data_IF_155286646966
#
_entry.id   IF_155286646966
#
_cell.length_a   1.000
_cell.length_b   1.000
_cell.length_c   1.000
_cell.angle_alpha   90.00
_cell.angle_beta   90.00
_cell.angle_gamma   90.00
#
_symmetry.space_group_name_H-M   'P 1'
#
loop_
_entity.id
_entity.type
_entity.pdbx_description
1 polymer ?
#
# COMPACT_ATOMS: atom_id res chain seq x y z
N UNK A 1 8.84 -23.47 33.15
CA UNK A 1 7.30 -23.75 32.18
C UNK A 1 7.44 -22.80 30.76
N UNK A 2 7.86 -21.64 31.17
CA UNK A 2 7.70 -21.14 29.55
C UNK A 2 9.34 -21.58 28.76
N UNK A 3 10.18 -22.28 29.56
CA UNK A 3 11.68 -22.45 28.88
C UNK A 3 10.56 -24.14 27.94
N UNK A 4 10.08 -24.72 28.66
CA UNK A 4 9.54 -25.93 27.66
C UNK A 4 8.54 -25.57 26.63
N UNK A 5 7.81 -24.73 26.64
CA UNK A 5 7.23 -23.96 25.93
C UNK A 5 7.61 -23.64 24.52
N UNK A 6 9.23 -23.24 24.72
CA UNK A 6 10.05 -22.37 23.21
C UNK A 6 10.84 -23.74 23.22
N UNK A 7 11.47 -24.49 24.25
CA UNK A 7 11.81 -25.85 23.15
C UNK A 7 10.49 -26.40 22.56
N UNK A 8 9.45 -26.80 22.83
CA UNK A 8 8.26 -27.21 21.95
C UNK A 8 7.95 -26.79 20.72
N UNK A 9 7.78 -25.13 20.96
CA UNK A 9 7.59 -24.49 19.92
C UNK A 9 8.33 -24.79 18.58
N UNK A 10 10.21 -24.46 19.32
CA UNK A 10 11.25 -24.85 18.73
C UNK A 10 11.33 -26.00 17.53
N UNK A 11 10.67 -27.38 18.21
CA UNK A 11 10.53 -28.68 17.64
C UNK A 11 9.25 -28.84 16.71
N UNK A 12 8.08 -27.91 16.75
CA UNK A 12 7.80 -28.29 15.71
C UNK A 12 7.83 -27.21 14.48
N UNK A 13 8.46 -26.22 14.83
CA UNK A 13 9.09 -25.12 13.82
C UNK A 13 10.17 -26.10 12.99
N UNK A 14 10.95 -27.14 13.92
CA UNK A 14 12.02 -27.63 12.80
C UNK A 14 11.53 -28.98 12.52
N UNK A 15 9.82 -29.48 12.47
CA UNK A 15 9.11 -30.72 12.28
C UNK A 15 8.58 -29.65 10.75
N UNK A 16 7.85 -28.77 10.54
CA UNK A 16 7.79 -28.30 9.91
C UNK A 16 8.87 -27.79 8.79
N UNK A 17 9.79 -27.60 9.03
CA UNK A 17 11.14 -26.77 8.35
C UNK A 17 11.00 -28.83 7.12
N UNK A 18 11.64 -29.92 8.17
CA UNK A 18 11.70 -31.26 7.64
C UNK A 18 10.40 -31.41 6.93
N UNK A 19 9.55 -31.04 7.03
CA UNK A 19 8.39 -31.64 6.24
C UNK A 19 7.44 -30.81 5.29
N UNK A 20 8.18 -29.49 3.94
CA UNK A 20 7.44 -28.50 3.96
C UNK A 20 6.20 -28.98 3.00
N UNK A 21 5.40 -27.93 3.14
CA UNK A 21 4.14 -28.58 2.23
C UNK A 21 4.35 -29.05 1.08
N UNK A 22 3.63 -29.88 0.37
CA UNK A 22 3.96 -30.64 -1.19
C UNK A 22 3.70 -28.86 -2.12
N UNK A 23 4.28 -28.90 -3.09
CA UNK A 23 4.40 -28.03 -4.13
C UNK A 23 3.27 -27.86 -4.57
N UNK A 24 2.45 -26.76 -5.17
CA UNK A 24 1.59 -26.62 -5.88
C UNK A 24 1.55 -27.20 -7.05
N UNK A 25 0.30 -27.62 -7.63
CA UNK A 25 0.29 -28.50 -8.52
C UNK A 25 -0.07 -27.07 -10.05
N UNK A 26 0.78 -27.42 -11.02
CA UNK A 26 0.55 -26.02 -11.87
C UNK A 26 -0.01 -26.70 -13.23
N UNK A 27 -0.95 -26.35 -13.91
CA UNK A 27 -1.05 -27.28 -14.73
C UNK A 27 -0.42 -25.77 -16.26
N UNK A 28 0.77 -25.84 -16.10
CA UNK A 28 1.46 -25.15 -17.65
C UNK A 28 0.83 -25.05 -18.25
N UNK A 29 0.75 -23.75 -19.25
CA UNK A 29 -0.37 -23.53 -20.33
C UNK A 29 0.96 -23.80 -21.63
N UNK A 30 0.24 -23.76 -22.41
CA UNK A 30 1.25 -24.45 -23.81
C UNK A 30 2.50 -23.42 -24.35
N UNK A 31 2.71 -22.40 -23.94
CA UNK A 31 3.30 -22.02 -24.06
C UNK A 31 4.63 -20.99 -23.05
N UNK A 32 4.20 -21.42 -22.08
CA UNK A 32 5.07 -21.31 -21.21
C UNK A 32 5.87 -22.83 -20.76
N UNK A 33 5.74 -24.01 -21.13
CA UNK A 33 5.90 -25.60 -21.39
C UNK A 33 7.48 -25.12 -20.64
N UNK A 34 7.79 -24.01 -21.70
CA UNK A 34 9.94 -24.05 -21.74
C UNK A 34 10.27 -23.27 -20.25
N UNK A 35 9.13 -22.91 -19.62
CA UNK A 35 9.95 -21.70 -18.88
C UNK A 35 9.25 -21.86 -17.55
N UNK A 36 9.46 -23.44 -16.63
CA UNK A 36 8.66 -24.19 -15.83
C UNK A 36 8.73 -22.54 -14.38
N UNK A 37 9.77 -22.53 -14.03
CA UNK A 37 10.00 -21.14 -13.19
C UNK A 37 9.10 -19.95 -13.72
N UNK A 38 9.05 -19.85 -14.56
CA UNK A 38 7.83 -17.93 -15.00
C UNK A 38 6.56 -18.63 -14.72
N UNK A 39 6.06 -19.77 -14.72
CA UNK A 39 4.75 -20.63 -14.51
C UNK A 39 4.57 -20.64 -12.94
N UNK A 40 5.61 -20.80 -12.26
CA UNK A 40 6.02 -21.12 -11.16
C UNK A 40 5.12 -19.77 -10.63
N UNK A 41 6.11 -18.91 -10.43
CA UNK A 41 5.90 -17.39 -10.42
C UNK A 41 4.45 -16.73 -10.77
N UNK A 42 3.77 -17.19 -11.93
CA UNK A 42 2.88 -16.75 -11.96
C UNK A 42 1.44 -17.37 -12.06
N UNK A 43 1.52 -18.62 -11.99
CA UNK A 43 0.51 -19.04 -10.87
C UNK A 43 0.17 -19.82 -9.60
N UNK A 44 1.76 -19.78 -8.86
CA UNK A 44 1.40 -19.89 -7.63
C UNK A 44 0.46 -19.35 -6.42
N UNK A 45 -0.13 -19.57 -5.78
CA UNK A 45 -1.04 -18.77 -4.89
C UNK A 45 -0.33 -18.15 -3.91
N UNK A 46 -0.50 -16.34 -3.56
CA UNK A 46 -0.21 -16.10 -2.36
C UNK A 46 -0.85 -16.75 -1.05
N UNK A 47 -0.06 -17.34 0.10
CA UNK A 47 -0.30 -17.85 1.11
C UNK A 47 -0.14 -17.05 2.66
N UNK A 48 -0.54 -17.21 3.97
CA UNK A 48 0.37 -16.98 4.92
C UNK A 48 1.49 -18.05 5.34
N UNK A 49 2.55 -18.05 6.15
CA UNK A 49 3.27 -18.82 6.15
C UNK A 49 2.38 -20.08 7.34
N UNK A 50 1.46 -19.42 7.85
CA UNK A 50 0.81 -20.18 9.11
C UNK A 50 -0.18 -21.30 8.46
N UNK A 51 -0.37 -21.08 7.49
CA UNK A 51 -1.63 -21.95 6.28
C UNK A 51 -0.15 -22.94 6.15
N UNK A 52 0.53 -22.38 5.33
CA UNK A 52 1.68 -23.69 4.75
C UNK A 52 2.19 -24.74 5.96
N UNK A 53 2.76 -23.95 7.11
CA UNK A 53 3.08 -24.79 8.07
C UNK A 53 2.38 -25.02 8.70
N UNK A 54 1.12 -24.70 8.93
CA UNK A 54 0.16 -25.51 10.16
C UNK A 54 0.44 -24.56 11.73
N UNK A 55 1.31 -23.44 11.58
CA UNK A 55 1.39 -22.72 12.67
C UNK A 55 0.58 -22.14 12.86
N UNK A 56 0.21 -21.54 14.05
CA UNK A 56 -0.73 -20.08 14.03
C UNK A 56 0.29 -19.04 14.83
N UNK A 57 -0.34 -17.63 13.97
CA UNK A 57 0.26 -16.78 14.94
C UNK A 57 0.17 -16.77 16.73
N UNK A 58 -0.48 -17.25 16.74
CA UNK A 58 -0.66 -17.30 19.05
C UNK A 58 0.08 -18.10 19.48
N UNK A 59 0.46 -19.12 18.48
CA UNK A 59 1.70 -20.05 19.38
C UNK A 59 2.73 -19.13 19.94
N UNK A 60 3.19 -17.93 19.64
CA UNK A 60 4.41 -17.26 19.45
C UNK A 60 4.19 -16.31 20.72
N UNK A 61 4.97 -17.14 22.01
CA UNK A 61 4.78 -15.91 23.25
C UNK A 61 5.11 -14.07 22.66
N UNK A 62 4.29 -13.83 23.50
CA UNK A 62 4.57 -12.04 23.67
C UNK A 62 6.44 -11.84 23.99
N UNK A 63 6.68 -11.19 23.11
CA UNK A 63 8.11 -10.72 23.27
C UNK A 63 8.24 -10.64 24.34
N UNK A 64 7.57 -9.77 25.67
CA UNK A 64 8.05 -9.53 27.02
C UNK A 64 8.25 -10.60 28.09
N UNK A 65 7.96 -11.29 27.62
CA UNK A 65 8.18 -13.04 28.14
C UNK A 65 9.47 -13.43 28.21
N UNK A 66 9.86 -13.45 26.93
CA UNK A 66 10.59 -13.76 26.34
C UNK A 66 11.79 -13.11 26.35
N UNK A 67 13.41 -13.61 27.14
CA UNK A 67 14.77 -13.38 27.21
C UNK A 67 15.40 -13.92 25.70
N UNK A 68 16.58 -12.52 25.56
CA UNK A 68 17.29 -12.51 24.32
C UNK A 68 17.55 -14.27 24.01
N UNK A 69 18.17 -14.90 24.57
CA UNK A 69 18.68 -16.14 24.29
C UNK A 69 16.85 -17.07 23.66
N UNK A 70 15.90 -17.01 24.33
CA UNK A 70 14.76 -17.43 23.82
C UNK A 70 14.28 -17.05 22.38
N UNK A 71 14.41 -15.60 22.46
CA UNK A 71 13.94 -14.94 20.97
C UNK A 71 14.98 -15.13 20.04
N UNK A 72 16.43 -15.48 20.17
CA UNK A 72 17.13 -15.94 19.38
C UNK A 72 17.16 -17.63 18.57
N UNK A 73 16.51 -18.62 19.41
CA UNK A 73 16.21 -20.16 19.23
C UNK A 73 14.60 -19.67 18.26
N UNK A 74 14.43 -19.26 18.35
CA UNK A 74 13.17 -19.58 18.08
C UNK A 74 13.22 -18.87 16.19
N UNK A 75 13.75 -17.55 16.37
CA UNK A 75 14.45 -17.07 15.26
C UNK A 75 15.05 -17.80 14.43
N UNK A 76 16.01 -18.65 14.90
CA UNK A 76 16.85 -19.56 13.94
C UNK A 76 16.45 -20.81 13.45
N UNK A 77 14.89 -21.25 14.24
CA UNK A 77 14.41 -22.27 14.20
C UNK A 77 13.26 -21.64 12.63
N UNK A 78 12.57 -20.20 12.86
CA UNK A 78 11.83 -19.56 11.93
C UNK A 78 12.54 -19.33 11.00
N UNK A 79 13.79 -19.10 10.39
CA UNK A 79 14.91 -19.09 9.73
C UNK A 79 14.87 -20.32 8.46
N UNK A 80 14.98 -21.61 9.62
CA UNK A 80 15.24 -23.24 8.92
C UNK A 80 13.57 -23.28 7.97
N UNK A 81 12.36 -22.59 8.44
CA UNK A 81 11.54 -22.74 7.86
C UNK A 81 11.26 -21.86 6.74
N UNK A 82 11.63 -20.99 7.04
CA UNK A 82 11.90 -19.61 5.59
C UNK A 82 13.17 -20.32 4.30
N UNK A 83 13.89 -21.20 5.13
CA UNK A 83 14.76 -22.36 3.85
C UNK A 83 14.38 -22.98 3.45
N UNK A 84 13.61 -23.67 4.20
CA UNK A 84 13.11 -24.93 3.47
C UNK A 84 11.75 -24.47 3.04
N UNK A 85 11.15 -23.56 2.48
CA UNK A 85 10.28 -22.66 2.16
C UNK A 85 10.54 -21.71 0.77
N UNK A 86 12.28 -21.73 0.42
CA UNK A 86 12.66 -20.56 -0.08
C UNK A 86 12.20 -19.28 -0.01
N UNK A 87 11.91 -19.22 0.72
CA UNK A 87 11.87 -17.47 0.84
C UNK A 87 13.39 -17.08 1.55
N UNK A 88 13.82 -15.97 1.02
CA UNK A 88 14.57 -15.44 2.08
C UNK A 88 14.49 -13.74 2.14
N UNK A 89 14.44 -12.98 3.29
CA UNK A 89 14.32 -12.08 3.86
C UNK A 89 15.71 -11.01 3.62
N UNK A 90 14.91 -10.33 2.51
CA UNK A 90 15.86 -9.92 1.81
C UNK A 90 16.25 -8.06 2.81
N UNK A 91 15.17 -7.41 3.63
CA UNK A 91 15.53 -6.03 4.13
C UNK A 91 15.56 -6.28 5.24
N UNK A 92 16.10 -7.37 6.03
CA UNK A 92 16.90 -7.12 6.91
C UNK A 92 17.73 -6.61 7.41
N UNK A 93 17.47 -5.59 8.57
CA UNK A 93 18.36 -4.37 8.93
C UNK A 93 20.03 -5.28 9.23
N UNK A 94 21.11 -4.13 8.95
CA UNK A 94 22.58 -4.88 9.91
C UNK A 94 22.33 -5.00 11.38
N UNK A 95 22.65 -5.09 12.36
CA UNK A 95 22.49 -4.99 13.42
C UNK A 95 21.18 -4.88 14.22
N UNK A 96 20.39 -6.10 14.00
CA UNK A 96 18.99 -6.10 14.49
C UNK A 96 19.32 -6.65 15.52
N UNK A 97 18.72 -6.09 16.68
CA UNK A 97 18.51 -6.94 18.14
C UNK A 97 17.73 -8.11 17.76
N UNK A 98 17.76 -9.36 18.47
CA UNK A 98 17.20 -10.61 18.05
C UNK A 98 15.69 -11.00 18.83
N UNK A 99 15.38 -9.93 19.52
CA UNK A 99 13.71 -9.59 20.49
C UNK A 99 13.22 -8.72 19.46
N UNK A 100 13.87 -8.09 18.65
CA UNK A 100 13.07 -7.18 17.38
C UNK A 100 12.93 -7.45 16.65
N UNK A 101 13.97 -8.56 15.86
CA UNK A 101 13.51 -9.73 14.88
C UNK A 101 12.50 -10.49 15.36
N UNK A 102 12.91 -11.03 16.51
CA UNK A 102 11.51 -12.01 16.73
C UNK A 102 10.21 -11.47 16.80
N UNK A 103 10.05 -10.21 17.26
CA UNK A 103 8.74 -9.32 17.09
C UNK A 103 8.66 -8.84 15.48
N UNK A 104 9.32 -8.70 14.83
CA UNK A 104 8.89 -8.27 13.30
C UNK A 104 8.37 -10.23 13.08
N UNK A 105 8.88 -10.94 12.78
CA UNK A 105 8.81 -12.53 12.06
C UNK A 105 7.64 -13.06 12.87
N UNK A 106 7.22 -12.75 13.95
CA UNK A 106 5.72 -12.90 14.72
C UNK A 106 4.71 -12.49 14.16
N UNK A 107 5.16 -11.22 14.43
CA UNK A 107 3.23 -10.38 13.92
C UNK A 107 3.49 -10.59 12.62
N UNK A 108 4.33 -10.16 11.63
CA UNK A 108 4.34 -10.61 10.09
C UNK A 108 3.91 -11.89 9.66
N UNK A 109 3.33 -12.96 10.51
CA UNK A 109 3.43 -14.47 10.10
C UNK A 109 2.70 -14.40 9.38
N UNK A 110 1.38 -13.93 9.12
CA UNK A 110 0.41 -13.63 8.34
C UNK A 110 0.81 -13.00 6.71
N UNK A 111 2.29 -12.43 6.50
CA UNK A 111 2.39 -11.87 5.45
C UNK A 111 2.63 -12.69 4.32
N UNK A 112 1.42 -12.12 3.31
CA UNK A 112 1.10 -13.52 2.19
C UNK A 112 2.65 -13.78 1.56
N UNK A 113 2.81 -14.99 1.21
CA UNK A 113 4.14 -15.19 0.82
C UNK A 113 3.45 -16.76 -0.58
N UNK A 114 4.25 -16.89 -1.72
CA UNK A 114 4.54 -17.76 -2.57
C UNK A 114 5.71 -19.55 -2.06
N UNK A 115 5.25 -20.07 -1.95
CA UNK A 115 6.25 -21.38 -1.97
C UNK A 115 6.56 -21.63 -2.94
N UNK A 116 7.82 -21.45 -3.62
CA UNK A 116 8.34 -21.40 -4.66
C UNK A 116 9.57 -22.32 -5.03
N UNK A 117 9.82 -23.31 -4.92
CA UNK A 117 10.71 -24.59 -4.79
C UNK A 117 12.21 -24.67 -6.11
N UNK A 118 11.33 -23.52 -6.84
CA UNK A 118 12.31 -23.58 -8.13
C UNK A 118 13.05 -22.40 -7.92
N UNK A 119 12.71 -21.22 -7.95
CA UNK A 119 12.57 -19.73 -8.39
C UNK A 119 13.17 -19.13 -6.73
N UNK A 120 12.44 -19.57 -5.52
CA UNK A 120 12.44 -18.45 -4.25
C UNK A 120 11.55 -17.35 -4.19
N UNK A 121 11.31 -16.87 -3.41
CA UNK A 121 10.45 -15.73 -2.81
C UNK A 121 11.87 -15.18 -2.33
N UNK A 122 11.86 -13.56 -2.35
CA UNK A 122 12.26 -12.69 -1.97
C UNK A 122 11.38 -12.12 -0.53
N UNK A 123 11.03 -11.81 0.42
CA UNK A 123 10.70 -11.37 1.49
C UNK A 123 10.81 -9.75 1.78
N UNK A 124 10.34 -8.91 1.63
CA UNK A 124 10.38 -7.90 2.18
C UNK A 124 9.22 -7.23 3.06
N UNK A 125 9.68 -6.98 4.01
CA UNK A 125 8.68 -6.37 5.52
C UNK A 125 8.57 -5.40 6.07
N UNK A 126 9.52 -4.17 5.58
CA UNK A 126 9.80 -2.88 5.48
C UNK A 126 8.89 -2.04 4.72
N UNK A 127 7.88 -1.53 5.55
CA UNK A 127 6.50 -0.92 4.74
C UNK A 127 6.97 0.35 3.99
N UNK A 128 8.34 0.72 4.08
CA UNK A 128 9.24 2.04 3.17
C UNK A 128 8.42 3.16 4.04
N UNK A 129 7.67 3.00 4.75
CA UNK A 129 7.45 4.09 5.83
C UNK A 129 7.97 3.90 7.77
N UNK A 130 8.17 4.99 7.71
CA UNK A 130 8.73 5.43 9.12
C UNK A 130 7.74 4.93 10.16
N UNK A 131 6.86 4.74 10.18
CA UNK A 131 5.89 5.33 10.67
C UNK A 131 5.41 3.18 10.99
N UNK A 132 5.05 2.85 10.15
CA UNK A 132 4.46 1.44 10.15
C UNK A 132 5.27 0.69 9.98
N UNK A 133 6.84 0.82 9.26
CA UNK A 133 7.86 -0.15 9.34
C UNK A 133 8.25 -1.05 10.40
N UNK A 134 7.81 -2.52 10.23
CA UNK A 134 8.04 -3.39 11.64
C UNK A 134 9.56 -3.28 12.34
N UNK A 135 10.40 -2.89 11.12
CA UNK A 135 12.08 -2.77 11.89
C UNK A 135 12.02 -0.86 12.81
N UNK A 136 10.89 -0.30 12.71
CA UNK A 136 11.42 0.57 13.69
C UNK A 136 12.77 1.46 13.54
N UNK A 137 13.30 2.01 14.49
CA UNK A 137 14.45 2.86 14.25
C UNK A 137 15.72 1.79 14.03
N UNK A 138 15.40 0.93 13.45
CA UNK A 138 16.65 0.00 13.00
C UNK A 138 17.03 -0.07 11.38
N UNK A 139 15.64 0.32 11.05
CA UNK A 139 15.72 0.39 9.18
C UNK A 139 15.57 1.51 9.02
N UNK A 140 16.34 1.85 8.37
CA UNK A 140 16.34 3.39 7.04
C UNK A 140 15.38 3.02 6.21
N UNK A 141 13.81 2.94 6.28
CA UNK A 141 12.72 3.02 5.45
C UNK A 141 12.88 3.68 4.13
N UNK A 142 13.93 4.75 4.21
CA UNK A 142 14.19 5.74 3.16
C UNK A 142 15.57 5.05 2.40
N UNK A 143 16.55 4.45 3.08
CA UNK A 143 17.80 3.63 2.49
C UNK A 143 17.61 2.93 1.36
N UNK A 144 17.95 4.08 0.07
CA UNK A 144 18.60 4.11 -1.13
C UNK A 144 18.26 4.91 -1.89
N UNK A 145 17.89 6.54 -1.65
CA UNK A 145 17.93 7.35 -2.52
C UNK A 145 19.73 7.65 -3.17
N UNK A 146 20.01 6.72 -3.12
CA UNK A 146 21.44 6.82 -3.95
C UNK A 146 21.02 6.48 -5.97
N UNK A 147 19.95 6.87 -6.33
CA UNK A 147 19.30 7.21 -7.36
C UNK A 147 18.51 8.18 -7.33
N UNK A 148 18.56 9.62 -7.79
CA UNK A 148 17.73 10.17 -7.82
C UNK A 148 16.98 9.76 -8.99
N UNK A 149 16.09 8.65 -8.77
CA UNK A 149 14.82 8.38 -9.70
C UNK A 149 14.13 9.90 -9.85
N UNK A 150 14.87 10.79 -11.27
CA UNK A 150 14.12 12.12 -10.86
C UNK A 150 12.47 11.58 -11.51
N UNK A 151 11.84 12.23 -10.89
CA UNK A 151 10.28 12.50 -11.23
C UNK A 151 10.70 13.47 -12.79
N UNK A 152 9.45 13.01 -13.71
CA UNK A 152 9.94 13.89 -15.04
C UNK A 152 9.97 15.01 -14.58
N UNK A 153 10.59 15.81 -15.54
CA UNK A 153 11.08 17.49 -15.05
C UNK A 153 10.20 17.88 -15.53
N UNK A 154 9.11 17.42 -16.16
CA UNK A 154 7.35 18.21 -16.07
C UNK A 154 6.96 18.70 -15.36
N UNK A 155 7.21 17.99 -14.16
CA UNK A 155 5.88 18.02 -12.60
C UNK A 155 6.81 18.73 -11.87
N UNK A 156 8.33 19.57 -12.14
CA UNK A 156 8.94 20.39 -11.02
C UNK A 156 8.20 21.38 -11.35
N UNK A 157 7.26 22.15 -12.23
CA UNK A 157 6.72 23.27 -11.93
C UNK A 157 6.12 23.56 -11.11
N UNK A 158 4.97 22.05 -10.94
CA UNK A 158 4.03 21.72 -10.05
C UNK A 158 3.79 21.54 -8.44
N UNK A 159 5.05 21.07 -8.14
CA UNK A 159 5.58 20.47 -6.86
C UNK A 159 5.14 21.43 -6.11
N UNK A 160 5.69 23.22 -5.91
CA UNK A 160 5.85 24.01 -5.00
C UNK A 160 4.42 24.55 -4.52
N UNK A 161 3.51 24.21 -6.08
CA UNK A 161 2.24 25.02 -5.84
C UNK A 161 1.28 24.19 -5.19
N UNK A 162 1.19 22.32 -5.50
CA UNK A 162 1.07 21.48 -4.47
C UNK A 162 1.17 21.16 -3.23
N UNK A 163 2.79 21.25 -2.80
CA UNK A 163 3.20 21.95 -1.27
C UNK A 163 2.27 23.15 -0.56
N UNK A 164 2.25 23.94 -1.76
CA UNK A 164 1.69 25.08 -0.88
C UNK A 164 0.07 25.15 -0.88
N UNK A 165 -0.64 24.02 -1.63
CA UNK A 165 -2.26 23.88 -1.46
C UNK A 165 -2.03 22.76 -0.14
N UNK A 166 -1.33 21.93 -0.23
CA UNK A 166 -1.71 20.85 0.80
C UNK A 166 -1.20 21.57 2.39
N UNK A 167 -0.39 22.18 2.31
CA UNK A 167 -0.37 22.62 3.91
C UNK A 167 -1.71 24.05 3.95
N UNK A 168 -2.03 24.84 3.12
CA UNK A 168 -2.84 25.36 3.41
C UNK A 168 -4.59 24.77 3.68
N UNK A 169 -4.23 23.44 3.17
CA UNK A 169 -5.39 22.33 3.66
C UNK A 169 -6.22 22.31 2.56
N UNK A 170 -5.89 22.14 1.31
CA UNK A 170 -6.35 22.01 0.36
C UNK A 170 -6.27 20.84 -0.42
N UNK A 171 -7.14 19.63 -0.88
CA UNK A 171 -6.81 18.53 -1.84
C UNK A 171 -6.90 19.14 -2.82
N UNK A 172 -5.55 18.52 -3.45
CA UNK A 172 -4.76 18.72 -4.87
C UNK A 172 -5.26 17.31 -5.34
N UNK A 173 -6.04 17.78 -6.90
CA UNK A 173 -6.29 16.92 -8.27
C UNK A 173 -5.44 17.27 -8.86
N UNK A 174 -4.30 16.59 -9.63
CA UNK A 174 -3.63 17.15 -11.03
C UNK A 174 -3.88 15.87 -12.40
N UNK A 175 -4.21 16.68 -13.08
CA UNK A 175 -4.19 16.31 -14.28
C UNK A 175 -2.95 15.65 -15.11
N UNK A 176 -2.40 14.72 -15.08
CA UNK A 176 -0.62 14.27 -15.38
C UNK A 176 -0.33 14.60 -16.36
N UNK A 177 -1.09 14.53 -17.85
CA UNK A 177 -0.74 14.97 -19.14
C UNK A 177 -1.12 16.28 -19.25
N UNK A 178 -2.32 16.90 -18.95
CA UNK A 178 -1.73 18.67 -18.94
C UNK A 178 -1.28 19.29 -17.88
N UNK A 179 -0.97 18.84 -16.72
CA UNK A 179 -0.48 19.31 -15.19
C UNK A 179 -1.26 20.57 -14.87
N UNK A 180 -2.79 20.30 -15.27
CA UNK A 180 -3.88 20.95 -14.62
C UNK A 180 -4.18 20.41 -12.77
N UNK A 181 -4.61 21.92 -12.55
CA UNK A 181 -4.59 21.83 -11.14
C UNK A 181 -6.01 22.02 -10.75
N UNK A 182 -7.03 21.21 -9.98
CA UNK A 182 -8.08 21.29 -9.26
C UNK A 182 -8.06 21.57 -7.85
N UNK A 183 -8.15 22.19 -6.84
CA UNK A 183 -8.54 22.70 -5.90
C UNK A 183 -9.34 22.51 -5.07
N UNK A 184 -9.83 21.30 -4.03
CA UNK A 184 -10.54 21.59 -3.01
C UNK A 184 -10.33 21.60 -1.74
N UNK A 185 -11.27 23.08 -0.86
CA UNK A 185 -10.67 22.60 0.42
C UNK A 185 -11.28 21.23 1.46
N UNK A 186 -10.58 20.92 1.83
CA UNK A 186 -10.62 19.59 3.00
C UNK A 186 -11.84 19.63 4.39
N UNK A 187 -12.06 20.85 3.91
CA UNK A 187 -13.13 21.61 5.07
C UNK A 187 -14.37 21.17 4.08
N UNK A 188 -14.72 22.27 2.96
CA UNK A 188 -15.41 22.00 1.96
C UNK A 188 -15.82 20.43 1.17
N UNK A 189 -15.16 19.86 1.47
CA UNK A 189 -15.28 18.62 1.08
C UNK A 189 -16.14 17.19 2.11
N UNK A 190 -15.69 17.56 3.15
CA UNK A 190 -16.23 16.85 4.66
C UNK A 190 -17.29 17.28 4.42
N UNK A 191 -17.67 18.79 4.94
CA UNK A 191 -18.82 19.13 4.64
C UNK A 191 -19.90 18.89 3.64
N UNK A 192 -19.58 18.64 2.39
CA UNK A 192 -20.27 18.33 1.37
C UNK A 192 -20.56 16.94 1.53
N UNK A 193 -19.86 15.90 1.73
CA UNK A 193 -19.67 14.44 1.90
C UNK A 193 -20.92 14.18 3.12
N UNK A 194 -20.86 15.04 4.48
CA UNK A 194 -22.18 15.41 5.44
C UNK A 194 -23.46 15.92 4.80
N UNK A 195 -23.32 16.54 4.05
CA UNK A 195 -24.93 17.32 3.31
C UNK A 195 -25.18 16.18 2.54
N UNK A 196 -24.34 15.52 1.27
CA UNK A 196 -24.86 14.36 0.67
C UNK A 196 -25.28 13.14 1.68
N UNK A 197 -24.99 13.26 2.52
CA UNK A 197 -25.51 11.72 3.66
C UNK A 197 -26.50 12.26 4.35
N UNK A 198 -27.19 13.41 4.39
CA UNK A 198 -28.40 13.57 4.75
C UNK A 198 -29.73 13.77 3.86
N UNK A 199 -30.58 12.68 4.28
CA UNK A 199 -31.45 12.38 3.83
C UNK A 199 -32.30 13.59 3.53
N UNK A 200 -32.42 13.86 2.04
CA UNK A 200 -33.21 15.28 1.42
C UNK A 200 -32.84 16.34 0.60
N UNK A 201 -31.48 16.57 1.23
CA UNK A 201 -30.56 17.69 0.31
C UNK A 201 -29.92 17.12 -0.30
N UNK A 202 -30.26 17.18 -1.62
CA UNK A 202 -29.76 17.34 -3.22
C UNK A 202 -29.33 18.50 -3.51
N UNK A 203 -27.80 18.84 -3.27
CA UNK A 203 -27.28 20.34 -3.52
C UNK A 203 -26.94 19.96 -5.38
N UNK A 204 -27.54 21.04 -6.13
CA UNK A 204 -27.15 21.01 -7.19
C UNK A 204 -25.67 21.42 -7.74
N UNK A 205 -25.57 20.20 -8.60
CA UNK A 205 -23.77 19.55 -8.56
C UNK A 205 -22.91 20.71 -9.51
N UNK A 206 -22.24 21.47 -8.75
CA UNK A 206 -21.13 21.68 -9.03
C UNK A 206 -20.13 20.77 -9.26
N UNK A 207 -20.06 20.09 -11.16
CA UNK A 207 -19.22 19.82 -11.37
C UNK A 207 -17.74 19.83 -11.19
N UNK A 208 -17.18 18.86 -10.46
CA UNK A 208 -15.40 18.79 -10.46
C UNK A 208 -15.14 18.32 -11.51
N UNK A 209 -13.70 19.47 -11.74
CA UNK A 209 -13.45 19.06 -13.31
C UNK A 209 -12.49 18.06 -13.46
N UNK A 210 -11.62 17.25 -12.24
CA UNK A 210 -11.47 16.00 -12.31
C UNK A 210 -12.68 14.86 -12.26
N UNK A 211 -13.44 15.24 -12.54
CA UNK A 211 -14.86 14.15 -12.85
C UNK A 211 -14.55 13.46 -14.07
N UNK A 212 -13.91 14.68 -14.89
CA UNK A 212 -13.80 14.77 -16.39
C UNK A 212 -12.60 14.04 -17.51
N UNK A 213 -11.64 13.85 -16.09
CA UNK A 213 -10.26 13.74 -16.43
C UNK A 213 -9.98 12.53 -16.56
N UNK A 214 -8.79 11.67 -17.35
CA UNK A 214 -9.03 9.96 -17.33
C UNK A 214 -8.42 9.51 -16.66
N UNK A 215 -7.60 10.35 -16.25
CA UNK A 215 -6.24 10.26 -15.27
C UNK A 215 -6.29 11.46 -14.29
N UNK A 216 -6.11 11.19 -13.20
CA UNK A 216 -5.39 12.10 -12.09
C UNK A 216 -4.85 11.55 -10.44
N UNK A 217 -3.58 12.27 -10.46
CA UNK A 217 -3.39 12.34 -9.00
C UNK A 217 -3.81 12.58 -8.27
N UNK A 218 -3.95 12.44 -6.82
CA UNK A 218 -4.79 13.05 -5.68
C UNK A 218 -3.39 13.17 -4.84
N UNK A 219 -3.68 14.59 -4.10
CA UNK A 219 -2.74 14.75 -2.95
C UNK A 219 -3.98 15.60 -1.90
N UNK A 220 -4.02 15.24 -0.84
CA UNK A 220 -4.55 15.30 0.51
C UNK A 220 -3.49 15.90 1.24
N UNK A 221 -3.43 17.26 2.22
CA UNK A 221 -3.83 17.54 2.87
C UNK A 221 -2.98 16.52 4.15
N UNK A 222 -2.00 16.77 4.80
CA UNK A 222 -1.67 16.02 5.60
C UNK A 222 -2.40 16.05 7.28
N UNK A 223 -2.54 14.64 7.69
CA UNK A 223 -3.21 14.53 8.83
C UNK A 223 -2.45 15.17 9.87
N UNK A 224 -3.16 15.23 10.93
CA UNK A 224 -2.88 15.56 12.12
C UNK A 224 -1.06 14.71 12.97
N UNK A 225 -1.35 13.87 12.79
CA UNK A 225 -0.51 12.20 12.70
C UNK A 225 0.90 12.30 12.00
N UNK A 226 0.48 12.71 10.50
CA UNK A 226 1.54 12.85 9.90
C UNK A 226 2.78 14.52 9.93
N UNK A 227 1.41 15.44 10.62
CA UNK A 227 1.93 16.67 10.50
C UNK A 227 2.88 16.87 12.06
N UNK A 228 2.58 15.77 12.95
CA UNK A 228 3.46 15.32 14.32
C UNK A 228 4.26 14.80 13.78
N UNK A 229 4.48 13.80 13.21
CA UNK A 229 5.85 12.93 12.53
C UNK A 229 6.77 14.52 11.85
N UNK A 230 6.34 15.09 11.12
CA UNK A 230 7.22 15.83 10.78
C UNK A 230 7.85 16.86 11.84
N UNK A 231 7.34 17.56 13.01
CA UNK A 231 8.04 18.10 14.03
C UNK A 231 9.01 17.42 14.78
N UNK A 232 8.60 16.14 14.82
CA UNK A 232 9.82 15.04 15.09
C UNK A 232 10.94 14.97 14.76
N UNK A 233 11.09 14.38 13.63
CA UNK A 233 11.85 14.46 12.80
C UNK A 233 12.57 15.84 12.57
N UNK A 234 12.47 16.94 12.77
CA UNK A 234 12.82 18.10 12.78
C UNK A 234 13.57 18.13 13.97
N UNK A 235 12.93 17.77 15.35
CA UNK A 235 13.78 18.02 16.68
C UNK A 235 14.83 17.30 16.94
N UNK A 236 14.99 15.81 16.01
CA UNK A 236 15.58 15.20 16.46
C UNK A 236 17.00 15.37 15.12
N UNK A 237 16.69 15.86 13.93
CA UNK A 237 18.04 16.63 13.19
C UNK A 237 18.58 17.70 13.50
N UNK A 238 17.79 18.59 14.37
CA UNK A 238 18.51 19.52 15.22
C UNK A 238 19.59 19.15 15.92
N UNK A 239 20.88 20.24 15.54
CA UNK A 239 22.64 20.00 16.02
C UNK A 239 22.68 20.52 17.74
N UNK A 240 21.66 21.82 17.90
CA UNK A 240 21.99 21.66 19.03
C UNK A 240 20.42 20.72 20.00
N UNK A 241 21.28 20.20 20.30
CA UNK A 241 20.47 19.21 21.64
C UNK A 241 19.82 19.41 22.84
N UNK A 242 20.52 21.10 23.16
CA UNK A 242 19.53 22.06 24.02
C UNK A 242 17.96 22.55 23.71
N UNK A 243 18.53 22.64 22.26
CA UNK A 243 16.74 23.38 22.02
C UNK A 243 16.32 22.04 21.44
N UNK A 244 16.66 21.77 20.69
CA UNK A 244 16.05 20.16 20.51
C UNK A 244 15.24 19.36 21.85
N UNK A 245 15.97 19.28 22.93
CA UNK A 245 15.20 18.99 24.34
C UNK A 245 13.97 19.80 24.61
N UNK A 246 14.34 20.81 24.47
CA UNK A 246 13.28 21.85 25.21
C UNK A 246 11.45 21.57 23.77
N UNK A 247 12.16 21.23 22.73
CA UNK A 247 11.03 20.71 21.71
C UNK A 247 10.39 19.80 21.70
N UNK A 248 11.28 18.80 21.78
CA UNK A 248 10.51 17.18 22.42
C UNK A 248 9.57 17.16 23.57
N UNK A 249 10.43 18.11 24.82
CA UNK A 249 8.93 18.30 25.88
C UNK A 249 7.59 18.93 25.29
N UNK A 250 8.11 19.82 24.67
CA UNK A 250 7.26 20.66 24.22
C UNK A 250 5.97 19.87 23.10
N UNK A 251 6.54 19.20 22.78
CA UNK A 251 5.32 18.16 21.88
C UNK A 251 4.78 16.99 22.60
N UNK A 252 6.00 16.44 23.72
CA UNK A 252 4.90 15.64 24.94
C UNK A 252 4.03 16.32 25.65
N UNK A 253 4.02 17.64 25.66
CA UNK A 253 2.45 18.34 26.50
C UNK A 253 1.40 18.67 25.45
N UNK A 254 0.52 19.27 26.06
CA UNK A 254 -1.21 19.68 25.82
C UNK A 254 -0.72 20.51 24.50
N UNK A 255 -1.50 20.19 23.28
CA UNK A 255 -1.36 21.27 22.16
C UNK A 255 0.10 21.42 21.61
N UNK A 256 0.35 20.35 21.80
CA UNK A 256 1.77 20.03 20.82
C UNK A 256 2.01 21.44 19.64
N UNK A 257 1.23 20.98 18.40
CA UNK A 257 1.41 22.02 17.10
C UNK A 257 1.52 23.67 17.91
N UNK A 258 0.29 23.98 18.82
CA UNK A 258 0.65 25.37 19.14
C UNK A 258 1.83 25.53 20.04
N UNK A 259 2.39 25.09 20.82
CA UNK A 259 3.32 25.52 21.60
C UNK A 259 4.58 25.23 20.91
N UNK A 260 4.49 24.26 19.89
CA UNK A 260 5.62 24.14 19.20
C UNK A 260 6.22 25.01 18.03
N UNK A 261 4.56 25.35 17.55
CA UNK A 261 4.63 26.95 16.46
C UNK A 261 5.17 28.10 17.40
N UNK A 262 4.61 28.21 18.68
CA UNK A 262 4.97 29.29 19.41
C UNK A 262 6.42 29.43 20.12
N UNK A 263 7.01 28.45 20.11
CA UNK A 263 8.66 27.92 20.62
C UNK A 263 9.67 28.31 18.88
N UNK A 264 9.02 28.07 17.98
CA UNK A 264 9.46 28.13 16.71
C UNK A 264 10.19 29.26 16.59
N UNK A 265 8.55 30.35 16.33
CA UNK A 265 8.62 31.30 15.57
C UNK A 265 9.23 32.69 16.83
N UNK A 266 9.49 32.31 17.81
CA UNK A 266 10.26 32.71 19.00
C UNK A 266 11.44 32.99 19.17
N UNK A 267 12.08 31.90 18.19
CA UNK A 267 13.52 31.44 18.15
C UNK A 267 14.14 31.53 16.92
N UNK A 268 15.36 31.74 16.97
CA UNK A 268 16.15 31.71 15.89
C UNK A 268 16.06 31.20 14.47
N UNK A 269 15.42 29.36 14.89
CA UNK A 269 15.09 28.50 14.51
C UNK A 269 13.95 28.31 13.33
N UNK A 270 13.24 29.90 13.03
CA UNK A 270 12.28 29.61 12.39
C UNK A 270 12.16 29.59 10.78
N UNK A 271 13.32 29.71 10.62
CA UNK A 271 13.47 29.86 8.73
C UNK A 271 13.90 28.71 8.59
N UNK A 272 14.79 27.67 9.67
CA UNK A 272 15.03 26.54 9.25
C UNK A 272 14.10 25.59 9.74
N UNK A 273 13.24 25.87 10.43
CA UNK A 273 12.00 25.02 10.61
C UNK A 273 10.99 25.22 9.44
N UNK A 274 10.73 26.64 8.33
CA UNK A 274 10.20 26.53 7.19
C UNK A 274 11.01 26.12 6.31
N UNK A 275 12.28 26.29 6.27
CA UNK A 275 12.83 25.28 4.92
C UNK A 275 12.80 24.05 5.27
N UNK A 276 12.96 23.76 5.92
CA UNK A 276 12.75 21.92 6.86
C UNK A 276 11.31 21.04 6.31
N UNK A 277 10.38 22.34 6.46
CA UNK A 277 9.02 21.64 6.73
C UNK A 277 8.58 21.49 4.93
N UNK A 278 9.59 22.60 4.01
CA UNK A 278 8.98 22.73 2.74
C UNK A 278 9.56 21.83 2.22
N UNK A 279 11.19 21.48 2.16
CA UNK A 279 11.56 20.25 1.90
C UNK A 279 11.12 19.06 2.11
N UNK A 280 10.81 18.56 3.19
CA UNK A 280 9.96 17.78 3.42
C UNK A 280 8.36 17.52 2.52
N UNK A 281 7.49 18.91 2.56
CA UNK A 281 6.14 18.45 1.93
C UNK A 281 6.73 17.62 0.31
N UNK A 282 7.77 18.86 -0.28
CA UNK A 282 8.11 18.78 -1.55
C UNK A 282 8.59 17.24 -1.78
N UNK A 283 9.46 16.99 -0.97
CA UNK A 283 9.69 15.36 -1.14
C UNK A 283 8.50 14.45 -0.54
N UNK A 284 7.63 14.41 -0.36
CA UNK A 284 6.30 13.70 0.23
C UNK A 284 5.45 13.88 -1.08
N UNK A 285 5.33 15.26 -2.08
CA UNK A 285 4.87 15.04 -3.21
C UNK A 285 5.28 14.44 -4.40
N UNK A 286 6.95 14.86 -4.35
CA UNK A 286 7.62 13.48 -5.04
C UNK A 286 7.19 12.04 -5.21
N UNK A 287 6.89 11.56 -3.86
CA UNK A 287 6.98 10.36 -3.90
C UNK A 287 5.54 9.93 -4.16
N UNK A 288 4.33 10.63 -3.88
CA UNK A 288 2.94 10.14 -4.74
C UNK A 288 3.17 10.40 -6.09
N UNK A 289 3.96 11.47 -6.62
CA UNK A 289 3.99 11.66 -8.36
C UNK A 289 4.40 10.23 -8.47
N UNK A 290 5.92 9.51 -8.46
CA UNK A 290 7.02 8.68 -8.47
C UNK A 290 5.87 7.77 -7.91
N UNK A 291 5.09 7.12 -6.88
CA UNK A 291 4.15 5.92 -6.70
C UNK A 291 3.08 5.91 -8.07
N UNK A 292 2.82 6.94 -8.38
CA UNK A 292 0.95 7.03 -9.14
C UNK A 292 2.19 6.82 -10.87
N UNK A 293 3.45 7.25 -11.16
CA UNK A 293 3.72 7.00 -12.33
C UNK A 293 4.08 5.33 -12.26
N UNK A 294 4.59 4.86 -11.26
CA UNK A 294 5.00 3.55 -11.42
C UNK A 294 4.19 2.22 -11.04
N UNK A 295 2.67 3.11 -10.19
CA UNK A 295 1.40 2.16 -10.63
C UNK A 295 1.29 1.80 -12.10
N UNK A 296 1.29 3.02 -13.01
CA UNK A 296 0.96 2.77 -13.83
C UNK A 296 1.65 1.60 -14.45
N UNK A 297 3.34 1.18 -14.13
CA UNK A 297 4.69 0.51 -14.62
C UNK A 297 4.14 -0.92 -14.52
N UNK A 298 3.42 -1.46 -13.28
CA UNK A 298 2.62 -2.49 -13.21
C UNK A 298 1.55 -3.25 -13.65
N UNK A 299 0.73 -1.83 -14.63
CA UNK A 299 -0.81 -2.20 -15.12
C UNK A 299 -0.88 -2.11 -16.40
N UNK A 300 0.37 -1.75 -17.61
CA UNK A 300 0.46 -1.29 -18.16
C UNK A 300 0.89 -2.11 -19.88
N UNK A 301 1.39 -2.86 -19.35
CA UNK A 301 1.78 -3.94 -20.59
C UNK A 301 0.97 -5.43 -21.15
N UNK A 302 -0.08 -5.92 -20.04
CA UNK A 302 -0.53 -7.64 -20.35
C UNK A 302 -2.02 -7.36 -19.47
N UNK A 303 -2.86 -6.59 -18.75
CA UNK A 303 -4.25 -6.69 -18.22
C UNK A 303 -5.20 -6.03 -18.67
N UNK A 304 -5.07 -4.89 -19.98
CA UNK A 304 -6.43 -4.35 -20.33
C UNK A 304 -7.06 -5.17 -21.96
N UNK A 305 -6.23 -6.22 -22.05
CA UNK A 305 -7.19 -7.20 -22.55
C UNK A 305 -8.18 -8.02 -22.19
N UNK A 306 -9.17 -7.99 -22.26
CA UNK A 306 -10.37 -9.20 -22.18
C UNK A 306 -9.99 -10.49 -23.31
N UNK A 307 -10.43 -11.52 -22.94
CA UNK A 307 -10.31 -12.64 -24.02
C UNK A 307 -11.20 -13.76 -23.85
N UNK A 308 -12.04 -14.07 -24.80
CA UNK A 308 -12.75 -14.92 -24.72
C UNK A 308 -12.00 -16.47 -24.10
N UNK A 309 -12.87 -17.45 -24.11
CA UNK A 309 -12.62 -18.41 -23.45
C UNK A 309 -11.57 -19.55 -24.45
N UNK A 310 -11.26 -19.14 -26.33
CA UNK A 310 -10.38 -19.63 -27.04
C UNK A 310 -9.27 -18.33 -27.24
N UNK A 311 -9.30 -16.94 -26.53
CA UNK A 311 -7.79 -16.23 -26.54
C UNK A 311 -7.95 -15.30 -27.02
N UNK A 312 -8.91 -15.10 -27.79
CA UNK A 312 -9.31 -14.25 -28.86
C UNK A 312 -9.36 -12.79 -28.08
N UNK A 313 -9.01 -11.85 -28.36
CA UNK A 313 -9.24 -10.42 -27.63
C UNK A 313 -10.93 -9.96 -27.52
N UNK A 314 -11.54 -9.83 -26.67
CA UNK A 314 -12.59 -9.05 -26.53
C UNK A 314 -12.38 -7.47 -26.71
N UNK A 315 -13.23 -6.66 -27.69
CA UNK A 315 -12.80 -5.00 -27.77
C UNK A 315 -14.51 -4.91 -26.99
N UNK A 316 -14.06 -4.16 -25.99
CA UNK A 316 -14.93 -3.22 -25.56
C UNK A 316 -16.27 -3.00 -25.94
N UNK A 317 -15.72 -1.84 -26.80
CA UNK A 317 -16.71 -1.41 -28.04
C UNK A 317 -17.62 -1.44 -28.42
N UNK A 318 -17.39 -3.25 -29.18
CA UNK A 318 -17.97 -4.05 -30.11
C UNK A 318 -19.15 -4.65 -28.97
N UNK A 319 -18.85 -4.93 -27.84
CA UNK A 319 -20.01 -5.58 -27.23
C UNK A 319 -21.09 -4.72 -27.36
N UNK A 320 -22.39 -5.49 -28.00
CA UNK A 320 -23.92 -5.19 -27.87
C UNK A 320 -24.17 -4.97 -26.26
N UNK A 321 -24.75 -3.52 -26.12
CA UNK A 321 -25.92 -2.83 -24.83
C UNK A 321 -27.68 -3.46 -25.82
N UNK A 322 -27.81 -4.33 -25.02
CA UNK A 322 -29.15 -4.27 -24.59
C UNK A 322 -29.95 -2.89 -24.49
N UNK A 323 -30.51 -2.79 -24.85
CA UNK A 323 -31.50 -1.86 -24.54
C UNK A 323 -32.41 -1.23 -23.76
N UNK A 324 -33.06 -2.69 -22.86
CA UNK A 324 -33.80 -2.71 -22.22
C UNK A 324 -33.67 -3.34 -20.36
N UNK A 325 -31.84 -3.65 -20.61
CA UNK A 325 -31.23 -3.98 -18.74
C UNK A 325 -31.54 -2.85 -18.31
N UNK A 326 -31.63 -2.57 -16.98
CA UNK A 326 -31.51 -1.57 -16.12
C UNK A 326 -30.10 -1.37 -15.55
N UNK A 327 -28.97 -1.90 -15.41
CA UNK A 327 -27.96 -1.65 -15.40
C UNK A 327 -27.13 -0.88 -16.66
N UNK A 328 -27.45 -1.46 -17.72
CA UNK A 328 -27.14 -0.92 -19.37
C UNK A 328 -27.95 0.48 -18.94
N UNK A 329 -28.65 0.78 -18.77
CA UNK A 329 -29.58 2.13 -19.25
C UNK A 329 -28.85 3.17 -18.29
N UNK A 330 -28.34 2.81 -17.09
CA UNK A 330 -27.68 3.55 -16.60
C UNK A 330 -26.39 3.35 -16.65
N UNK A 331 -25.69 3.40 -17.95
CA UNK A 331 -24.10 3.02 -18.35
C UNK A 331 -23.43 3.84 -17.34
N UNK A 332 -22.88 3.32 -16.82
CA UNK A 332 -22.01 4.59 -15.53
C UNK A 332 -23.09 4.11 -14.05
N UNK A 333 -23.08 2.79 -13.15
CA UNK A 333 -22.94 2.62 -12.34
C UNK A 333 -21.14 3.33 -11.72
N UNK A 334 -21.48 3.74 -10.54
CA UNK A 334 -20.09 3.89 -10.12
C UNK A 334 -19.46 2.75 -9.85
N UNK A 335 -20.17 1.71 -9.79
CA UNK A 335 -19.54 -0.06 -9.18
C UNK A 335 -18.62 -0.65 -10.31
N UNK A 336 -17.43 -0.81 -11.20
CA UNK A 336 -16.61 -0.89 -12.09
C UNK A 336 -16.86 -2.35 -12.02
N UNK A 337 -16.64 -3.17 -11.11
CA UNK A 337 -17.02 -4.70 -10.85
C UNK A 337 -18.42 -5.08 -11.29
N UNK A 338 -19.69 -4.31 -11.08
CA UNK A 338 -20.84 -4.54 -11.52
C UNK A 338 -20.88 -4.57 -13.01
N UNK A 339 -20.28 -3.51 -13.69
CA UNK A 339 -19.59 -2.76 -15.04
C UNK A 339 -19.19 -4.31 -15.79
N UNK A 340 -18.11 -4.36 -15.24
CA UNK A 340 -17.01 -5.51 -15.76
C UNK A 340 -18.04 -7.33 -16.22
N UNK A 341 -18.77 -7.17 -15.11
CA UNK A 341 -19.42 -8.42 -15.13
C UNK A 341 -20.70 -8.46 -15.81
N UNK A 342 -21.29 -7.22 -16.54
CA UNK A 342 -22.29 -6.67 -17.07
C UNK A 342 -21.29 -7.32 -18.61
N UNK A 343 -20.18 -6.52 -18.73
CA UNK A 343 -19.57 -6.96 -19.89
C UNK A 343 -19.18 -8.41 -20.60
N UNK A 344 -19.04 -9.21 -19.75
CA UNK A 344 -18.44 -10.26 -19.81
C UNK A 344 -19.70 -11.00 -20.05
N UNK A 345 -20.91 -10.88 -19.18
CA UNK A 345 -21.66 -11.66 -19.33
C UNK A 345 -22.72 -11.54 -20.65
N UNK A 346 -22.46 -10.38 -21.19
CA UNK A 346 -22.98 -9.71 -22.75
C UNK A 346 -22.24 -10.19 -23.84
N UNK A 347 -20.96 -10.35 -23.37
CA UNK A 347 -20.21 -10.70 -24.68
C UNK A 347 -20.38 -12.30 -24.63
N UNK A 348 -20.28 -12.75 -23.52
CA UNK A 348 -20.55 -14.25 -23.74
C UNK A 348 -22.06 -14.91 -24.42
N UNK A 349 -22.70 -14.08 -23.93
CA UNK A 349 -24.36 -14.21 -24.82
C UNK A 349 -24.15 -13.55 -26.11
N UNK A 350 -23.31 -13.28 -26.48
CA UNK A 350 -23.61 -12.42 -27.85
C UNK A 350 -24.11 -12.81 -29.35
N UNK A 351 -24.10 -14.19 -29.07
CA UNK A 351 -24.36 -15.00 -30.28
C UNK A 351 -25.58 -15.56 -29.71
N UNK A 352 -26.06 -15.54 -28.51
CA UNK A 352 -27.50 -16.38 -28.02
C UNK A 352 -29.28 -15.94 -28.49
N UNK A 353 -29.31 -16.68 -28.84
CA UNK A 353 -31.27 -15.88 -28.97
C UNK A 353 -31.82 -15.34 -28.27
N UNK A 354 -31.53 -15.81 -27.16
CA UNK A 354 -32.41 -14.99 -25.95
C UNK A 354 -31.09 -14.46 -24.84
N UNK A 355 -30.99 -12.87 -25.07
CA UNK A 355 -30.02 -12.71 -23.35
C UNK A 355 -30.37 -12.48 -22.32
N UNK A 356 -29.93 -13.13 -21.20
CA UNK A 356 -30.46 -13.56 -19.88
C UNK A 356 -29.76 -12.70 -18.91
N UNK A 357 -29.98 -11.75 -18.77
CA UNK A 357 -29.62 -11.26 -17.07
C UNK A 357 -30.04 -11.79 -16.13
N UNK A 358 -29.24 -11.91 -14.87
CA UNK A 358 -30.17 -12.56 -13.62
C UNK A 358 -30.34 -11.36 -12.86
N UNK A 359 -29.88 -10.07 -13.26
CA UNK A 359 -30.30 -8.97 -12.73
C UNK A 359 -31.48 -8.62 -13.57
N UNK A 360 -32.22 -8.92 -14.61
CA UNK A 360 -33.16 -8.50 -15.58
C UNK A 360 -34.16 -8.63 -14.47
N UNK A 361 -35.18 -7.15 -14.32
CA UNK A 361 -36.59 -6.94 -14.02
C UNK A 361 -37.20 -6.87 -15.46
N UNK A 362 -38.32 -7.39 -15.69
CA UNK A 362 -39.09 -7.14 -16.82
C UNK A 362 -40.55 -5.56 -16.39
N UNK A 363 -40.13 -4.78 -16.87
CA UNK A 363 -40.84 -3.76 -16.87
C UNK A 363 -42.52 -4.17 -17.22
N UNK A 364 -43.58 -4.26 -16.73
CA UNK A 364 -44.57 -4.60 -16.62
C UNK A 364 -45.51 -3.21 -16.89
#
# INVERSE_FOLDING_TARGET
MLQNYINQLVEDLLDAATNPPSPHYIESPPHMKQTPDISELALVPFKPISELVGIQSEFFPDMMDLNTNQCKQVNDAIFKVFDSLHLELVDEPPGLPPEILYDVLTTNWQHPVQYLPLSGMDVELCSRDPLTCPYGDYCNCSGDMDEEEEIPTRFEKIIPKITESIDARFICYINPETLEIEKISKTLMDDMYKYKLTPGYILEDEKLKHENWNQYYVFEPLESHESFKIMEVFVEALEDKKFSEQLLETLNHEKPFANFKWKIDTSSYQQTWLDFKQKWLENHVKQIIWAEINRVSFFDEEINSFYNEDGTTIDPENVPVPSLCVICQNSMADDWEENLLCLINRNDKRNDDDFRCRIFRKIN
#
